data_IF_105396045494
#
_entry.id   IF_105396045494
#
_cell.length_a   1.000
_cell.length_b   1.000
_cell.length_c   1.000
_cell.angle_alpha   90.00
_cell.angle_beta   90.00
_cell.angle_gamma   90.00
#
_symmetry.space_group_name_H-M   'P 1'
#
loop_
_entity.id
_entity.type
_entity.pdbx_description
1 polymer ?
#
# COMPACT_ATOMS: atom_id res chain seq x y z
N UNK A 1 9.51 -0.85 -20.97
CA UNK A 1 9.41 -1.95 -21.55
C UNK A 1 11.13 -2.33 -22.27
N UNK A 2 11.60 -3.00 -21.55
CA UNK A 2 13.10 -3.37 -21.76
C UNK A 2 14.11 -2.45 -21.91
N UNK A 3 14.01 -1.72 -20.83
CA UNK A 3 14.75 0.03 -20.45
C UNK A 3 14.37 1.30 -21.10
N UNK A 4 13.43 1.09 -21.90
CA UNK A 4 12.63 1.98 -22.38
C UNK A 4 11.31 2.75 -22.30
N UNK A 5 11.01 4.04 -21.75
CA UNK A 5 9.61 4.35 -21.34
C UNK A 5 8.71 3.80 -22.51
N UNK A 6 7.59 3.85 -21.95
CA UNK A 6 6.27 3.82 -22.75
C UNK A 6 4.90 4.02 -21.74
N UNK A 7 4.60 4.83 -22.78
CA UNK A 7 3.24 4.74 -22.25
C UNK A 7 2.34 3.67 -22.48
N UNK A 8 1.49 2.93 -21.34
CA UNK A 8 0.35 2.02 -20.79
C UNK A 8 -1.18 2.39 -20.62
N UNK A 9 -2.05 2.09 -21.24
CA UNK A 9 -3.12 2.22 -20.48
C UNK A 9 -3.70 1.05 -19.54
N UNK A 10 -4.14 1.49 -18.35
CA UNK A 10 -4.17 0.40 -17.43
C UNK A 10 -6.08 0.93 -16.95
N UNK A 11 -6.89 -0.16 -16.52
CA UNK A 11 -7.71 0.40 -15.93
C UNK A 11 -7.78 0.29 -14.55
N UNK A 12 -8.37 1.03 -13.91
CA UNK A 12 -8.78 1.16 -12.02
C UNK A 12 -9.61 1.14 -11.65
N UNK A 13 -10.07 0.76 -10.70
CA UNK A 13 -11.33 0.32 -9.88
C UNK A 13 -11.82 1.67 -9.37
N UNK A 14 -13.00 2.19 -9.56
CA UNK A 14 -13.60 3.44 -9.32
C UNK A 14 -15.05 2.94 -8.18
N UNK A 15 -15.09 4.37 -7.68
CA UNK A 15 -15.82 3.47 -6.05
C UNK A 15 -16.63 4.91 -5.96
N UNK A 16 -18.17 5.32 -5.48
CA UNK A 16 -18.89 6.34 -5.28
C UNK A 16 -18.62 6.91 -3.87
N UNK A 17 -17.57 6.23 -2.77
CA UNK A 17 -17.44 7.08 -1.59
C UNK A 17 -15.67 6.47 -1.38
N UNK A 18 -14.91 7.48 -0.56
CA UNK A 18 -13.85 7.00 0.13
C UNK A 18 -14.22 6.05 0.90
N UNK A 19 -15.30 5.65 1.54
CA UNK A 19 -15.54 4.21 2.54
C UNK A 19 -15.59 3.21 1.65
N UNK A 20 -16.03 3.32 0.61
CA UNK A 20 -16.43 1.48 -0.69
C UNK A 20 -14.84 1.79 -1.20
N UNK A 21 -14.16 2.72 -1.35
CA UNK A 21 -12.25 2.27 -1.56
C UNK A 21 -11.67 1.43 -0.88
N UNK A 22 -12.13 2.10 0.60
CA UNK A 22 -11.06 1.49 2.03
C UNK A 22 -11.52 0.31 2.23
N UNK A 23 -13.15 -0.26 2.40
CA UNK A 23 -13.52 -1.30 2.87
C UNK A 23 -12.92 -2.62 1.72
N UNK A 24 -13.50 -2.20 0.39
CA UNK A 24 -12.58 -2.73 -0.79
C UNK A 24 -11.08 -2.77 -0.88
N UNK A 25 -10.29 -2.24 0.04
CA UNK A 25 -8.88 -2.46 -0.40
C UNK A 25 -8.38 -3.67 0.80
N UNK A 26 -9.52 -3.24 2.30
CA UNK A 26 -9.16 -4.19 3.42
C UNK A 26 -9.69 -5.74 2.54
N UNK A 27 -10.97 -5.66 2.44
CA UNK A 27 -11.45 -6.61 1.62
C UNK A 27 -10.01 -7.55 0.41
N UNK A 28 -9.68 -6.87 -0.13
CA UNK A 28 -8.52 -7.44 -1.03
C UNK A 28 -7.69 -7.69 -0.21
N UNK A 29 -7.01 -7.08 0.49
CA UNK A 29 -6.03 -7.49 1.52
C UNK A 29 -6.00 -8.57 2.09
N UNK A 30 -7.45 -8.72 3.12
CA UNK A 30 -7.47 -10.46 3.70
C UNK A 30 -8.26 -11.47 3.25
N UNK A 31 -8.50 -11.22 1.65
CA UNK A 31 -8.84 -12.49 1.48
C UNK A 31 -7.83 -12.86 0.08
N UNK A 32 -6.51 -12.66 0.12
CA UNK A 32 -5.50 -12.58 -0.16
C UNK A 32 -4.43 -13.78 0.48
N UNK A 33 -4.20 -14.32 0.08
CA UNK A 33 -3.01 -15.54 0.98
C UNK A 33 -1.74 -14.67 0.87
N UNK A 34 -1.71 -13.36 -0.49
CA UNK A 34 0.00 -13.00 -0.60
C UNK A 34 0.11 -11.93 0.19
N UNK A 35 -1.11 -11.62 1.18
CA UNK A 35 -0.62 -10.48 2.45
C UNK A 35 -0.61 -10.77 3.77
N UNK A 36 -0.83 -12.26 4.18
CA UNK A 36 -1.15 -12.36 5.49
C UNK A 36 -0.15 -11.72 6.26
N UNK A 37 1.16 -11.92 5.78
CA UNK A 37 2.23 -11.68 6.73
C UNK A 37 2.06 -10.44 6.99
N UNK A 38 1.99 -9.41 5.93
CA UNK A 38 1.36 -8.06 6.43
C UNK A 38 0.45 -7.60 7.40
N UNK A 39 -0.48 -8.48 7.26
CA UNK A 39 -2.07 -8.10 7.73
C UNK A 39 -1.51 -8.68 9.31
N UNK A 40 -1.02 -9.61 9.86
CA UNK A 40 -0.36 -10.29 11.11
C UNK A 40 0.72 -8.82 11.90
N UNK A 41 1.11 -7.87 10.93
CA UNK A 41 1.87 -6.85 11.44
C UNK A 41 0.76 -5.64 11.52
N UNK A 42 -0.71 -5.99 11.78
CA UNK A 42 -1.37 -4.62 11.19
C UNK A 42 -0.95 -3.46 12.35
N UNK A 43 -0.85 -4.00 13.82
CA UNK A 43 -0.48 -3.18 14.64
C UNK A 43 0.55 -2.51 14.61
N UNK A 44 1.59 -2.88 13.65
CA UNK A 44 2.99 -1.92 13.54
C UNK A 44 3.03 -1.42 12.02
N UNK A 45 2.39 -0.03 11.75
CA UNK A 45 2.80 0.50 10.85
C UNK A 45 3.90 0.02 10.10
N UNK A 46 4.91 0.20 10.77
CA UNK A 46 6.06 0.11 9.71
C UNK A 46 6.33 -1.84 9.13
N UNK A 47 6.03 -2.63 10.24
CA UNK A 47 6.12 -4.08 9.92
C UNK A 47 4.51 -4.31 8.58
N UNK A 48 3.44 -3.81 8.56
CA UNK A 48 2.36 -3.90 7.67
C UNK A 48 2.75 -3.80 6.78
N UNK A 49 3.42 -2.27 6.09
CA UNK A 49 4.47 -1.52 4.84
C UNK A 49 5.58 -2.25 4.77
N UNK A 50 6.33 -3.08 5.36
CA UNK A 50 7.40 -3.77 4.93
C UNK A 50 6.69 -4.90 4.32
N UNK A 51 5.75 -5.73 4.99
CA UNK A 51 5.19 -6.53 4.47
C UNK A 51 4.39 -6.60 3.44
N UNK A 52 3.86 -5.21 2.98
CA UNK A 52 3.17 -5.22 1.72
C UNK A 52 4.13 -5.19 0.25
N UNK A 53 5.04 -4.49 0.50
CA UNK A 53 6.72 -4.71 -0.18
C UNK A 53 6.93 -5.94 -0.75
N UNK A 54 6.89 -7.11 0.82
CA UNK A 54 7.84 -8.20 0.91
C UNK A 54 6.45 -8.66 -0.64
N UNK A 55 5.42 -8.94 -0.21
CA UNK A 55 4.07 -9.29 -1.10
C UNK A 55 4.27 -8.57 -2.32
N UNK A 56 4.90 -7.77 -3.09
CA UNK A 56 4.72 -7.01 -4.01
C UNK A 56 3.33 -5.89 -4.31
N UNK A 57 3.02 -5.49 -3.49
CA UNK A 57 2.03 -4.44 -3.22
C UNK A 57 2.20 -3.13 -4.48
N UNK A 58 3.47 -3.02 -4.43
CA UNK A 58 3.72 -1.70 -5.15
C UNK A 58 5.37 -2.55 -5.63
N UNK A 59 5.49 -1.92 -7.02
CA UNK A 59 6.95 -2.29 -7.73
C UNK A 59 8.06 -1.70 -7.54
N UNK A 60 7.76 -0.88 -6.83
CA UNK A 60 8.66 0.43 -6.22
C UNK A 60 9.63 -0.14 -5.22
N UNK A 61 11.29 -0.55 -5.08
CA UNK A 61 12.00 -0.97 -4.21
C UNK A 61 12.25 -0.25 -3.10
N UNK A 62 11.99 0.93 -3.19
CA UNK A 62 11.79 1.99 -2.13
C UNK A 62 10.25 2.40 -1.68
N UNK A 63 9.23 1.69 -1.99
CA UNK A 63 7.37 1.58 -1.59
C UNK A 63 7.67 1.71 0.12
N UNK A 64 7.88 0.75 0.59
CA UNK A 64 7.81 1.02 2.42
C UNK A 64 8.71 2.02 2.72
N UNK A 65 9.43 2.24 2.75
CA UNK A 65 10.72 3.37 3.14
C UNK A 65 9.95 4.47 2.83
N UNK A 66 9.25 5.07 1.76
CA UNK A 66 8.65 6.42 1.22
C UNK A 66 7.28 6.66 2.12
N UNK A 67 6.46 5.02 2.29
CA UNK A 67 5.29 5.30 2.74
C UNK A 67 5.41 5.28 4.25
N UNK A 68 6.67 5.24 4.89
CA UNK A 68 7.18 5.35 6.16
C UNK A 68 7.54 6.82 6.65
N UNK A 69 8.09 7.11 5.62
CA UNK A 69 8.44 8.71 5.51
C UNK A 69 7.12 9.45 5.73
N UNK A 70 5.97 9.33 5.22
CA UNK A 70 4.97 9.90 5.12
C UNK A 70 3.97 9.84 6.33
N UNK A 71 4.14 8.69 6.97
CA UNK A 71 3.60 8.22 8.05
C UNK A 71 3.91 9.09 8.68
N UNK A 72 5.44 9.06 9.77
CA UNK A 72 6.26 9.75 10.28
C UNK A 72 5.68 11.61 10.06
N UNK A 73 5.89 11.88 9.06
CA UNK A 73 5.51 13.54 8.62
C UNK A 73 4.26 13.62 9.04
N UNK A 74 3.34 13.13 8.90
CA UNK A 74 1.84 13.05 9.69
C UNK A 74 2.04 13.49 10.78
N UNK A 75 2.42 12.35 11.59
CA UNK A 75 2.15 11.77 12.86
C UNK A 75 3.13 13.16 13.84
N UNK A 76 4.07 13.53 12.85
CA UNK A 76 4.49 14.97 13.21
C UNK A 76 3.73 16.30 13.31
N UNK A 77 2.69 16.01 12.31
CA UNK A 77 1.85 17.65 11.98
C UNK A 77 0.69 17.47 12.95
N UNK A 78 0.72 15.66 13.42
CA UNK A 78 -0.85 15.74 14.38
C UNK A 78 -0.31 16.09 15.79
N UNK A 79 0.93 16.09 16.42
CA UNK A 79 1.58 16.22 17.58
C UNK A 79 1.87 17.87 17.96
N UNK A 80 1.70 18.48 16.83
CA UNK A 80 2.09 20.07 16.93
C UNK A 80 0.33 20.92 17.16
#
# INVERSE_FOLDING_TARGET
EDGVAVKKHAVFRSYESFTDSFNDYVDFLKNSPRYQDAINQAANPAGFLQGLQEAGYATDPNYASKAISLVSKIAGWLNE
#
